data_IF_883798501663
#
_entry.id   IF_883798501663
#
_cell.length_a   1.000
_cell.length_b   1.000
_cell.length_c   1.000
_cell.angle_alpha   90.00
_cell.angle_beta   90.00
_cell.angle_gamma   90.00
#
_symmetry.space_group_name_H-M   'P 1'
#
loop_
_entity.id
_entity.type
_entity.pdbx_description
1 polymer ?
#
# COMPACT_ATOMS: atom_id res chain seq x y z
N UNK A 1 -5.36 0.77 0.01
CA UNK A 1 -4.61 -0.33 0.09
C UNK A 1 -3.07 0.07 0.44
N UNK A 2 -2.13 -0.61 0.98
CA UNK A 2 -0.79 -0.67 0.90
C UNK A 2 -0.04 -1.56 -0.60
N UNK A 3 1.47 -1.04 -0.13
CA UNK A 3 2.17 -1.85 -1.11
C UNK A 3 2.27 -3.33 -1.55
N UNK A 4 1.88 -4.07 -0.77
CA UNK A 4 2.01 -5.30 -0.93
C UNK A 4 0.67 -6.09 -1.23
N UNK A 5 -0.65 -5.47 -0.40
CA UNK A 5 -1.95 -5.70 -0.71
C UNK A 5 -2.46 -5.50 -2.39
N UNK A 6 -1.80 -4.29 -2.56
CA UNK A 6 -1.86 -4.32 -4.19
C UNK A 6 -1.15 -4.80 -5.33
N UNK A 7 -0.33 -5.73 -4.86
CA UNK A 7 0.84 -6.55 -5.72
C UNK A 7 0.32 -7.67 -5.41
N UNK A 8 -0.01 -8.35 -4.61
CA UNK A 8 -0.43 -10.36 -4.44
C UNK A 8 -1.56 -10.40 -5.32
N UNK A 9 -2.55 -9.95 -6.14
CA UNK A 9 -3.55 -10.54 -7.00
C UNK A 9 -2.51 -10.93 -8.03
N UNK A 10 -1.58 -10.06 -8.38
CA UNK A 10 -0.88 -10.15 -9.57
C UNK A 10 0.21 -10.79 -10.20
N UNK A 11 0.92 -10.99 -8.35
CA UNK A 11 2.22 -11.92 -8.17
C UNK A 11 2.02 -13.16 -8.44
N UNK A 12 0.72 -13.25 -7.69
CA UNK A 12 0.34 -14.97 -7.71
C UNK A 12 -0.96 -15.46 -8.47
N UNK A 13 -1.12 -14.53 -9.57
CA UNK A 13 -1.91 -15.19 -11.18
C UNK A 13 -1.56 -15.57 -12.07
N UNK A 14 -1.67 -16.72 -12.51
CA UNK A 14 -1.20 -17.34 -13.74
C UNK A 14 -1.55 -15.90 -15.15
N UNK A 15 -2.57 -15.57 -14.24
CA UNK A 15 -3.15 -14.74 -15.97
C UNK A 15 -2.19 -13.23 -16.03
N UNK A 16 -1.65 -13.02 -15.56
CA UNK A 16 -0.48 -12.01 -15.33
C UNK A 16 0.81 -12.39 -15.90
N UNK A 17 1.41 -12.44 -16.86
CA UNK A 17 3.09 -12.59 -17.13
C UNK A 17 4.03 -11.71 -16.61
N UNK A 18 3.71 -10.21 -15.82
CA UNK A 18 4.57 -8.91 -15.70
C UNK A 18 4.83 -8.67 -14.33
N UNK A 19 5.73 -9.43 -13.89
CA UNK A 19 6.31 -8.59 -12.75
C UNK A 19 6.21 -7.10 -12.63
N UNK A 20 6.82 -6.56 -13.73
CA UNK A 20 6.36 -4.47 -13.79
C UNK A 20 5.04 -4.71 -13.43
N UNK A 21 4.30 -5.24 -14.03
CA UNK A 21 2.59 -5.08 -13.98
C UNK A 21 2.38 -4.65 -12.36
N UNK A 22 2.92 -5.50 -11.72
CA UNK A 22 2.25 -6.09 -10.17
C UNK A 22 3.25 -4.99 -9.60
N UNK A 23 4.83 -5.10 -9.48
CA UNK A 23 5.76 -3.87 -9.01
C UNK A 23 5.15 -1.97 -9.66
N UNK A 24 4.73 -2.10 -10.54
CA UNK A 24 4.08 -0.57 -10.59
C UNK A 24 3.01 -0.22 -9.45
N UNK A 25 2.08 -1.56 -9.11
CA UNK A 25 1.22 -0.92 -7.97
C UNK A 25 1.38 -0.27 -7.29
N UNK A 26 2.95 -0.42 -6.82
CA UNK A 26 3.23 0.81 -6.08
C UNK A 26 3.45 2.15 -6.09
N UNK A 27 3.65 2.24 -7.56
CA UNK A 27 3.63 3.81 -7.99
C UNK A 27 3.33 5.10 -7.17
N UNK A 28 1.89 4.94 -7.83
CA UNK A 28 1.67 6.03 -6.65
C UNK A 28 1.67 6.26 -5.21
N UNK A 29 2.14 5.31 -4.61
CA UNK A 29 2.42 5.46 -3.31
C UNK A 29 3.91 5.90 -2.95
N UNK A 30 4.86 5.14 -3.76
CA UNK A 30 6.58 5.98 -4.19
C UNK A 30 6.43 7.63 -4.45
N UNK A 31 5.42 7.77 -5.14
CA UNK A 31 5.34 9.24 -5.87
C UNK A 31 4.93 10.63 -4.47
N UNK A 32 3.94 9.62 -3.64
CA UNK A 32 4.05 10.36 -2.14
C UNK A 32 5.05 10.64 -1.23
N UNK A 33 6.36 9.88 -1.66
CA UNK A 33 7.63 9.95 -0.95
C UNK A 33 8.19 11.01 -1.21
N UNK A 34 8.29 10.72 -3.05
CA UNK A 34 9.39 11.91 -3.97
C UNK A 34 8.79 12.94 -4.48
N UNK A 35 7.47 13.18 -4.13
CA UNK A 35 6.76 14.78 -4.35
C UNK A 35 5.39 14.89 -5.02
N UNK A 36 4.56 14.78 -3.54
CA UNK A 36 3.37 15.42 -3.64
C UNK A 36 2.69 15.54 -4.61
N UNK A 37 3.28 16.78 -5.15
CA UNK A 37 2.72 17.11 -6.67
C UNK A 37 2.84 16.81 -7.51
N UNK A 38 3.83 15.47 -7.57
CA UNK A 38 3.68 14.62 -8.81
C UNK A 38 2.56 13.35 -8.88
N UNK A 39 1.67 13.15 -9.13
CA UNK A 39 0.52 12.17 -9.23
C UNK A 39 0.13 11.47 -10.51
N UNK A 40 0.38 9.89 -10.64
CA UNK A 40 0.05 9.26 -11.50
C UNK A 40 -2.15 9.51 -11.50
N UNK A 41 -1.96 10.14 -12.63
CA UNK A 41 -3.74 10.42 -12.69
C UNK A 41 -4.38 8.90 -13.62
N UNK A 42 -5.00 8.58 -13.31
CA UNK A 42 -5.62 7.41 -14.18
C UNK A 42 -6.05 7.92 -15.73
N UNK A 43 -6.91 8.83 -15.70
CA UNK A 43 -6.74 9.38 -16.99
C UNK A 43 -6.05 9.74 -18.13
N UNK A 44 -4.42 9.82 -16.82
CA UNK A 44 -2.88 9.65 -17.64
C UNK A 44 -2.48 8.53 -18.26
N UNK A 45 -2.74 7.51 -17.43
CA UNK A 45 -2.17 6.35 -17.30
C UNK A 45 -3.22 5.66 -18.53
N UNK A 46 -4.53 5.86 -18.41
CA UNK A 46 -5.47 5.20 -19.96
C UNK A 46 -4.72 5.34 -20.79
N UNK A 47 -4.22 6.49 -21.19
CA UNK A 47 -3.76 6.76 -22.81
C UNK A 47 -2.28 6.02 -23.14
N UNK A 48 -1.99 5.10 -21.97
CA UNK A 48 -1.01 4.56 -22.57
C UNK A 48 -0.67 3.06 -22.24
N UNK A 49 -1.95 2.42 -21.80
CA UNK A 49 -2.63 1.21 -21.76
C UNK A 49 -2.46 0.42 -22.49
N UNK A 50 -2.36 0.34 -24.17
CA UNK A 50 -2.26 -0.04 -25.68
C UNK A 50 -1.18 0.45 -26.27
N UNK A 51 -0.07 1.20 -25.49
CA UNK A 51 1.18 1.31 -26.02
C UNK A 51 1.71 0.24 -26.53
N UNK A 52 2.60 0.82 -27.46
CA UNK A 52 3.65 -0.79 -28.28
C UNK A 52 4.53 -0.71 -27.36
N UNK A 53 5.11 0.38 -26.88
CA UNK A 53 5.92 0.01 -25.63
C UNK A 53 5.41 -0.70 -24.54
N UNK A 54 5.60 -2.08 -24.02
CA UNK A 54 5.32 -2.69 -23.34
C UNK A 54 5.89 -2.41 -21.71
N UNK A 55 6.74 -1.80 -21.62
CA UNK A 55 6.57 -1.41 -20.23
C UNK A 55 5.85 -0.06 -19.33
N UNK A 56 5.70 0.80 -21.04
CA UNK A 56 4.66 1.60 -20.79
C UNK A 56 3.53 1.43 -20.50
N UNK A 57 2.93 0.27 -21.26
CA UNK A 57 1.68 -0.50 -20.95
C UNK A 57 1.31 -1.05 -19.54
N UNK A 58 2.37 -1.77 -19.20
CA UNK A 58 1.88 -2.61 -18.04
C UNK A 58 1.85 -1.49 -16.54
N UNK A 59 3.14 -0.43 -16.63
CA UNK A 59 3.52 0.50 -15.74
C UNK A 59 1.69 1.32 -15.53
N UNK A 60 1.54 1.62 -16.97
CA UNK A 60 0.18 2.15 -16.96
C UNK A 60 -0.87 1.01 -16.66
N UNK A 61 -1.08 0.26 -16.51
CA UNK A 61 -1.77 -0.53 -16.18
C UNK A 61 -1.92 -1.20 -14.54
N UNK A 62 -0.56 -1.76 -14.29
CA UNK A 62 -0.52 -1.18 -13.04
C UNK A 62 -0.94 -0.21 -11.94
N UNK A 63 -0.52 0.79 -11.93
CA UNK A 63 -0.80 2.54 -11.73
C UNK A 63 -3.05 2.36 -11.80
N UNK A 64 -3.81 1.84 -12.93
CA UNK A 64 -4.53 1.82 -13.15
C UNK A 64 -5.33 0.83 -12.00
N UNK A 65 -4.41 -0.33 -11.76
CA UNK A 65 -5.11 -1.64 -11.06
C UNK A 65 -5.04 -0.78 -9.01
N UNK A 66 -3.62 0.23 -8.69
CA UNK A 66 -3.75 0.78 -7.60
C UNK A 66 -5.07 1.63 -7.72
N UNK A 67 -4.84 2.01 -8.51
CA UNK A 67 -6.32 3.42 -8.67
C UNK A 67 -7.63 2.74 -8.31
N UNK A 68 -7.89 1.37 -8.80
CA UNK A 68 -9.00 0.68 -8.83
C UNK A 68 -9.76 0.36 -7.59
N UNK A 69 -7.83 -0.71 -7.12
CA UNK A 69 -8.09 -1.40 -5.54
C UNK A 69 -8.34 -0.34 -4.33
N UNK A 70 -8.14 0.62 -4.51
CA UNK A 70 -8.50 2.13 -3.33
C UNK A 70 -9.76 1.96 -3.64
N UNK A 71 -10.16 2.37 -5.05
CA UNK A 71 -11.63 3.27 -4.95
C UNK A 71 -12.73 1.99 -4.50
N UNK A 72 -12.01 0.67 -4.89
CA UNK A 72 -13.18 -0.49 -3.96
C UNK A 72 -12.82 -0.88 -2.61
N UNK A 73 -11.70 -0.61 -2.46
CA UNK A 73 -11.33 -0.91 -0.83
C UNK A 73 -11.71 0.07 -0.30
N UNK A 74 -11.66 1.42 -0.02
CA UNK A 74 -12.25 2.65 0.57
C UNK A 74 -13.52 2.53 0.77
N UNK A 75 -14.50 2.03 -0.33
CA UNK A 75 -15.76 2.17 -0.77
C UNK A 75 -16.62 0.58 -0.08
N UNK A 76 -15.84 0.14 0.75
CA UNK A 76 -16.57 -1.13 1.40
C UNK A 76 -16.93 -0.75 2.30
N UNK A 77 -18.22 -1.40 3.26
CA UNK A 77 -18.46 -1.08 4.56
C UNK A 77 -17.21 -1.71 5.56
N UNK A 78 -16.85 -3.04 5.27
CA UNK A 78 -15.97 -3.29 6.65
C UNK A 78 -15.19 -2.31 6.95
N UNK A 79 -14.51 -1.66 5.21
CA UNK A 79 -13.50 -0.70 5.56
C UNK A 79 -14.02 0.68 6.35
N UNK A 80 -14.70 0.88 6.05
CA UNK A 80 -15.59 2.09 6.90
C UNK A 80 -15.85 2.01 8.02
N UNK A 81 -16.44 1.08 8.56
CA UNK A 81 -16.39 0.84 9.63
C UNK A 81 -15.09 0.66 10.74
N UNK A 82 -14.35 -0.48 9.74
CA UNK A 82 -13.08 -0.36 10.95
C UNK A 82 -12.47 0.71 11.13
N UNK A 83 -12.12 1.15 10.04
CA UNK A 83 -11.86 2.75 10.25
C UNK A 83 -12.45 3.56 11.23
N UNK A 84 -13.73 3.89 11.52
CA UNK A 84 -14.70 4.52 12.58
C UNK A 84 -14.06 3.77 13.73
N UNK A 85 -13.93 2.45 14.35
CA UNK A 85 -14.22 1.59 14.88
C UNK A 85 -12.36 2.28 15.63
N UNK A 86 -11.43 1.80 14.78
CA UNK A 86 -10.16 1.90 14.90
C UNK A 86 -9.88 3.45 15.57
N UNK A 87 -10.29 4.61 15.09
CA UNK A 87 -10.35 6.16 15.46
C UNK A 87 -11.48 6.33 16.35
N UNK A 88 -12.34 5.46 16.90
CA UNK A 88 -12.43 5.81 18.34
C UNK A 88 -11.84 4.92 19.15
N UNK A 89 -11.40 3.79 19.29
CA UNK A 89 -10.26 3.17 20.04
C UNK A 89 -9.06 3.98 20.52
N UNK A 90 -8.27 4.53 19.27
CA UNK A 90 -7.19 5.28 19.18
C UNK A 90 -6.92 6.55 19.97
N UNK A 91 -7.97 7.55 19.80
CA UNK A 91 -8.57 8.55 20.88
C UNK A 91 -8.63 8.59 21.99
N UNK A 92 -8.84 6.89 22.44
CA UNK A 92 -8.70 6.97 23.65
C UNK A 92 -7.30 6.62 24.20
N UNK A 93 -6.47 6.67 23.60
CA UNK A 93 -4.93 6.48 23.66
C UNK A 93 -4.19 7.54 23.57
N UNK A 94 -4.93 9.03 23.13
CA UNK A 94 -4.23 9.98 22.44
C UNK A 94 -4.24 11.16 23.61
N UNK A 95 -3.32 12.02 24.41
CA UNK A 95 -3.57 13.19 24.97
C UNK A 95 -4.40 14.54 24.42
N UNK A 96 -5.62 13.87 24.69
CA UNK A 96 -6.67 15.11 24.20
C UNK A 96 -6.83 15.25 22.70
N UNK A 97 -6.89 16.11 22.39
CA UNK A 97 -7.37 17.02 20.88
C UNK A 97 -5.51 17.91 20.50
N UNK A 98 -4.96 16.90 20.52
CA UNK A 98 -3.46 17.42 20.00
C UNK A 98 -3.75 17.77 18.00
N UNK A 99 -4.79 17.49 18.00
CA UNK A 99 -4.72 17.35 15.99
C UNK A 99 -4.05 15.87 15.59
N UNK A 100 -4.22 14.85 16.35
CA UNK A 100 -3.61 13.67 15.74
C UNK A 100 -4.08 12.98 14.45
N UNK A 101 -5.29 13.28 14.23
CA UNK A 101 -6.62 13.12 12.89
C UNK A 101 -6.51 11.24 13.05
N UNK A 102 -7.54 10.89 14.03
CA UNK A 102 -7.57 9.27 14.72
C UNK A 102 -7.74 8.61 13.13
N UNK A 103 -9.07 8.94 12.59
CA UNK A 103 -9.74 8.51 11.02
C UNK A 103 -8.41 8.43 10.27
N UNK A 104 -7.83 9.13 10.33
CA UNK A 104 -6.44 9.13 9.10
C UNK A 104 -5.41 8.29 9.27
N UNK A 105 -5.26 8.26 10.90
CA UNK A 105 -4.30 7.00 11.09
C UNK A 105 -5.00 5.53 11.24
N UNK A 106 -6.23 5.73 11.16
CA UNK A 106 -6.86 4.21 11.67
C UNK A 106 -6.97 3.75 10.05
N UNK A 107 -6.84 4.89 8.97
CA UNK A 107 -7.06 4.43 7.41
C UNK A 107 -5.72 3.72 7.26
N UNK A 108 -4.18 4.84 7.69
CA UNK A 108 -2.78 4.04 7.76
C UNK A 108 -2.69 2.69 8.09
N UNK A 109 -3.01 2.51 9.26
CA UNK A 109 -3.09 1.59 10.33
C UNK A 109 -3.78 -0.22 9.72
N UNK A 110 -5.13 0.09 8.83
CA UNK A 110 -5.44 -1.11 8.27
C UNK A 110 -4.85 -1.61 6.83
N UNK A 111 -4.38 -0.16 6.48
CA UNK A 111 -3.44 -1.09 5.12
C UNK A 111 -2.13 -1.57 5.92
N UNK A 112 -1.13 -1.32 6.30
CA UNK A 112 -0.23 -1.77 7.10
C UNK A 112 -0.31 -2.82 7.56
N UNK A 113 -1.02 -3.21 8.31
CA UNK A 113 -2.00 -4.34 9.11
C UNK A 113 -2.06 -5.29 7.90
N UNK A 114 -2.56 -5.07 7.00
CA UNK A 114 -2.98 -5.67 5.89
C UNK A 114 -1.91 -6.72 4.96
N UNK A 115 -1.22 -5.54 5.22
CA UNK A 115 0.18 -6.25 4.96
C UNK A 115 1.19 -7.06 5.46
N UNK A 116 1.18 -6.36 6.94
CA UNK A 116 1.79 -7.38 7.62
C UNK A 116 1.07 -9.12 8.42
N UNK A 117 -0.10 -8.68 7.93
CA UNK A 117 -1.09 -10.35 7.67
C UNK A 117 -0.52 -11.06 6.78
N UNK A 118 -0.51 -10.52 5.69
CA UNK A 118 0.11 -11.46 4.29
C UNK A 118 1.40 -11.96 4.89
N UNK A 119 2.60 -11.63 5.18
CA UNK A 119 3.98 -11.51 5.72
C UNK A 119 3.62 -12.97 6.81
N UNK A 120 3.29 -11.95 7.66
CA UNK A 120 2.57 -13.19 9.24
C UNK A 120 2.26 -14.67 8.69
N UNK A 121 1.29 -14.39 7.78
CA UNK A 121 1.10 -16.02 6.90
C UNK A 121 1.92 -16.77 6.23
N UNK A 122 2.69 -16.05 5.06
CA UNK A 122 3.13 -16.68 4.44
C UNK A 122 4.02 -15.59 4.36
N UNK A 123 5.79 -15.54 4.56
CA UNK A 123 6.65 -14.67 4.70
C UNK A 123 6.71 -14.98 3.07
N UNK A 124 6.69 -15.91 1.93
CA UNK A 124 7.06 -16.02 0.79
C UNK A 124 6.48 -14.43 0.06
N UNK A 125 5.45 -13.92 0.05
CA UNK A 125 4.25 -13.11 -0.88
C UNK A 125 5.63 -12.04 -0.64
N UNK A 126 5.99 -11.50 0.49
CA UNK A 126 6.76 -10.55 0.85
C UNK A 126 8.30 -10.96 -0.38
N UNK A 127 8.84 -11.84 0.32
CA UNK A 127 10.04 -12.29 -0.65
C UNK A 127 10.17 -12.00 -2.42
N UNK A 128 8.67 -12.93 -2.94
CA UNK A 128 8.21 -12.63 -4.06
C UNK A 128 8.04 -11.46 -4.26
N UNK A 129 7.43 -10.31 -3.73
CA UNK A 129 7.18 -9.13 -3.87
C UNK A 129 8.82 -8.40 -4.07
N UNK A 130 9.66 -8.04 -3.19
CA UNK A 130 10.80 -7.96 -3.52
C UNK A 130 11.99 -8.31 -4.31
N UNK A 131 11.31 -9.55 -4.88
CA UNK A 131 12.35 -10.07 -5.97
C UNK A 131 11.74 -9.57 -6.74
N UNK A 132 10.14 -9.56 -7.20
CA UNK A 132 10.21 -8.83 -8.14
C UNK A 132 10.68 -7.32 -9.01
N UNK A 133 10.56 -6.58 -7.60
CA UNK A 133 11.03 -4.99 -7.14
C UNK A 133 12.42 -5.22 -7.86
N UNK A 134 13.35 -6.10 -7.88
CA UNK A 134 14.75 -5.77 -7.46
C UNK A 134 14.95 -6.76 -9.54
N UNK A 135 13.88 -6.95 -9.93
CA UNK A 135 13.80 -7.71 -11.35
C UNK A 135 13.25 -6.40 -12.12
N UNK A 136 13.06 -5.74 -11.85
CA UNK A 136 12.01 -4.37 -12.29
C UNK A 136 13.04 -3.38 -12.59
N UNK A 137 13.71 -3.28 -13.67
CA UNK A 137 14.69 -1.44 -13.67
C UNK A 137 14.00 -0.52 -12.98
N UNK A 138 14.54 0.22 -11.95
CA UNK A 138 14.26 1.33 -11.46
C UNK A 138 13.85 2.74 -12.71
N UNK A 139 15.02 2.89 -13.33
CA UNK A 139 15.30 3.55 -14.43
C UNK A 139 14.50 3.20 -15.54
N UNK A 140 13.62 2.04 -15.61
CA UNK A 140 12.17 2.31 -16.46
C UNK A 140 11.27 2.20 -16.03
N UNK A 141 10.97 2.43 -14.92
CA UNK A 141 9.30 2.56 -13.83
C UNK A 141 9.77 4.19 -13.81
N UNK A 142 10.92 4.89 -13.79
CA UNK A 142 10.93 6.38 -13.88
C UNK A 142 10.93 6.65 -14.98
N UNK A 143 11.19 6.22 -16.10
CA UNK A 143 10.92 6.63 -17.54
C UNK A 143 9.45 6.83 -17.55
N UNK A 144 9.21 5.60 -17.19
CA UNK A 144 7.46 5.49 -17.66
C UNK A 144 6.68 6.44 -16.91
N UNK A 145 6.87 6.52 -15.97
CA UNK A 145 6.43 7.46 -14.99
C UNK A 145 6.26 9.12 -15.64
N UNK A 146 6.95 9.44 -15.76
CA UNK A 146 7.49 10.88 -16.52
C UNK A 146 6.76 10.92 -18.09
N UNK A 147 6.50 9.81 -18.61
CA UNK A 147 6.07 10.06 -19.82
C UNK A 147 5.16 10.27 -19.57
N UNK A 148 3.92 9.01 -18.62
CA UNK A 148 2.66 9.04 -18.13
C UNK A 148 2.15 10.30 -17.59
N UNK A 149 2.91 10.68 -16.63
CA UNK A 149 2.54 12.17 -15.74
C UNK A 149 2.99 13.85 -16.51
N UNK A 150 3.76 13.23 -17.81
CA UNK A 150 4.26 14.87 -18.69
C UNK A 150 5.01 15.79 -17.67
N UNK A 151 5.56 15.21 -16.59
CA UNK A 151 6.10 16.02 -15.48
C UNK A 151 7.76 15.09 -14.86
N UNK A 152 8.77 15.71 -15.04
CA UNK A 152 10.10 15.28 -14.85
C UNK A 152 10.03 14.95 -13.43
N UNK A 153 10.80 13.49 -13.35
CA UNK A 153 11.41 13.52 -11.58
C UNK A 153 12.70 12.29 -12.14
N UNK A 154 13.90 12.69 -11.54
CA UNK A 154 14.94 12.18 -11.35
C UNK A 154 15.41 11.32 -9.94
N UNK A 155 14.03 11.13 -9.25
CA UNK A 155 14.46 10.58 -7.52
C UNK A 155 13.73 9.12 -7.53
N UNK A 156 12.68 8.93 -8.13
CA UNK A 156 11.96 7.79 -8.17
C UNK A 156 12.63 6.44 -8.27
N UNK A 157 13.72 6.41 -8.90
CA UNK A 157 14.68 5.08 -9.14
C UNK A 157 14.57 5.10 -7.78
N UNK A 158 16.20 6.15 -7.27
CA UNK A 158 16.40 6.00 -5.85
C UNK A 158 15.61 6.05 -5.07
N UNK A 159 14.30 6.26 -4.83
CA UNK A 159 12.79 5.48 -3.93
C UNK A 159 12.77 4.48 -3.99
N UNK A 160 12.89 3.63 -5.49
CA UNK A 160 12.49 2.14 -5.56
C UNK A 160 13.61 1.38 -4.88
N UNK A 161 14.90 1.76 -5.57
CA UNK A 161 16.03 0.66 -4.98
C UNK A 161 16.06 0.78 -3.44
N UNK A 162 15.84 2.11 -2.77
CA UNK A 162 15.85 2.20 -1.27
C UNK A 162 14.67 1.25 -0.39
N UNK A 163 13.54 1.40 -1.45
CA UNK A 163 12.60 0.88 -0.88
C UNK A 163 13.12 -1.02 -0.73
N UNK A 164 13.56 -1.59 -2.01
CA UNK A 164 14.04 -2.97 -1.87
C UNK A 164 15.11 -3.40 -1.20
N UNK A 165 16.04 -2.23 -0.69
CA UNK A 165 17.13 -2.49 0.04
C UNK A 165 17.02 -2.34 1.30
N UNK A 166 15.99 -1.57 1.91
CA UNK A 166 15.25 -1.70 3.32
C UNK A 166 14.62 -3.04 3.92
N UNK A 167 13.70 -3.30 3.01
CA UNK A 167 12.78 -4.08 2.83
C UNK A 167 11.62 -3.86 4.08
N UNK A 168 11.38 -2.60 4.17
CA UNK A 168 10.35 -2.25 5.83
C UNK A 168 9.31 -2.74 5.79
N UNK A 169 8.93 -3.46 5.19
CA UNK A 169 7.27 -4.14 5.19
C UNK A 169 7.59 -5.21 6.21
N UNK A 170 8.42 -5.13 6.28
CA UNK A 170 9.13 -7.24 7.40
C UNK A 170 9.04 -6.02 8.71
N UNK A 171 9.19 -5.02 8.93
CA UNK A 171 8.25 -3.66 10.23
C UNK A 171 7.49 -3.90 10.68
N UNK A 172 6.31 -4.33 9.74
CA UNK A 172 5.13 -4.71 10.13
C UNK A 172 4.79 -5.73 10.92
N UNK A 173 5.55 -6.63 11.05
CA UNK A 173 5.42 -7.81 11.69
C UNK A 173 5.55 -7.48 13.77
N UNK A 174 6.64 -6.17 13.91
CA UNK A 174 6.78 -6.01 14.55
C UNK A 174 6.13 -4.51 15.29
N UNK A 175 5.17 -4.55 16.19
CA UNK A 175 4.28 -3.44 16.73
C UNK A 175 5.08 -1.96 16.82
N UNK A 176 6.19 -2.21 17.33
CA UNK A 176 6.66 -1.17 17.88
C UNK A 176 7.81 -0.29 16.64
N UNK A 177 8.18 -1.25 15.79
CA UNK A 177 8.80 -0.88 14.24
C UNK A 177 6.93 -0.49 13.27
N UNK A 178 6.20 -0.67 14.38
CA UNK A 178 4.85 -0.34 12.95
C UNK A 178 4.70 0.97 13.40
N UNK A 179 4.76 1.49 15.09
CA UNK A 179 4.14 2.34 15.46
C UNK A 179 5.23 3.75 14.64
N UNK A 180 6.94 3.34 14.93
CA UNK A 180 7.54 3.88 14.17
C UNK A 180 7.12 4.26 12.57
N UNK A 181 7.19 3.13 12.04
CA UNK A 181 6.59 3.27 10.27
C UNK A 181 5.51 4.41 10.69
N UNK A 182 4.36 4.05 11.41
CA UNK A 182 3.13 4.98 11.61
C UNK A 182 3.87 6.59 11.60
N UNK A 183 4.67 6.97 12.55
CA UNK A 183 5.06 8.36 12.74
C UNK A 183 5.78 8.68 11.77
N UNK A 184 6.69 7.53 10.91
CA UNK A 184 7.66 7.74 9.78
C UNK A 184 6.49 9.24 8.85
N UNK A 185 5.31 8.41 8.71
CA UNK A 185 3.87 8.67 7.47
C UNK A 185 3.27 10.43 8.26
N UNK A 186 2.88 10.06 9.75
CA UNK A 186 2.43 11.38 10.29
C UNK A 186 3.98 12.67 10.20
N UNK A 187 4.76 11.98 10.49
CA UNK A 187 5.64 13.63 10.05
C UNK A 187 5.46 14.06 8.55
N UNK A 188 5.42 13.16 7.63
CA UNK A 188 5.28 13.56 6.52
C UNK A 188 3.84 14.26 6.03
N UNK A 189 2.89 14.16 6.47
CA UNK A 189 1.91 15.05 6.41
C UNK A 189 1.88 16.14 7.64
N UNK A 190 2.92 16.23 8.12
CA UNK A 190 3.17 17.59 9.22
C UNK A 190 1.93 17.25 10.54
N UNK A 191 1.65 16.16 11.11
CA UNK A 191 0.88 15.75 12.01
C UNK A 191 1.93 15.37 13.21
N UNK A 192 1.96 15.43 14.50
CA UNK A 192 2.49 15.01 15.66
C UNK A 192 3.04 13.56 15.54
N UNK A 193 3.99 12.73 16.01
CA UNK A 193 4.09 11.35 16.69
C UNK A 193 3.38 11.20 17.57
N UNK A 194 3.23 9.71 17.22
CA UNK A 194 1.69 8.91 18.25
C UNK A 194 2.88 8.96 19.61
N UNK A 195 2.50 9.04 20.75
CA UNK A 195 2.89 8.45 21.92
C UNK A 195 3.43 6.80 22.04
N UNK A 196 4.00 6.30 22.66
CA UNK A 196 4.90 4.89 22.69
C UNK A 196 3.65 4.30 23.55
N UNK A 197 2.95 4.85 23.66
CA UNK A 197 1.28 3.81 24.97
C UNK A 197 0.71 3.46 22.98
N UNK A 198 0.62 4.26 22.20
CA UNK A 198 -0.30 3.49 21.18
C UNK A 198 0.72 2.14 20.85
N UNK A 199 1.89 1.79 20.64
CA UNK A 199 1.73 0.40 20.45
C UNK A 199 1.75 -1.06 21.51
N UNK A 200 1.27 -0.31 22.26
CA UNK A 200 0.18 -1.78 23.70
C UNK A 200 -0.98 -1.77 23.07
N UNK A 201 -1.72 -0.80 22.30
CA UNK A 201 -2.99 -0.78 21.58
C UNK A 201 -2.78 -1.55 19.89
N UNK A 202 -1.89 -1.54 19.43
CA UNK A 202 -1.72 -2.44 18.16
C UNK A 202 -1.95 -4.13 18.35
N UNK A 203 -2.11 -4.70 19.38
CA UNK A 203 -2.27 -6.11 19.13
C UNK A 203 -3.81 -6.32 19.20
N UNK A 204 -4.93 -5.52 19.49
CA UNK A 204 -5.97 -5.20 19.47
C UNK A 204 -6.82 -4.48 17.90
N UNK A 205 -5.84 -3.86 17.69
CA UNK A 205 -6.31 -3.19 16.59
C UNK A 205 -5.81 -4.01 15.31
N UNK A 206 -5.14 -5.21 15.45
CA UNK A 206 -4.01 -5.85 14.51
C UNK A 206 -5.99 -7.22 14.51
N UNK A 207 -6.05 -7.67 16.14
CA UNK A 207 -6.95 -8.92 15.99
C UNK A 207 -8.44 -8.42 15.52
N UNK A 208 -8.82 -6.92 15.51
CA UNK A 208 -9.99 -6.71 14.81
C UNK A 208 -10.26 -6.60 13.19
N UNK A 209 -8.44 -6.02 12.88
CA UNK A 209 -8.74 -6.07 11.56
C UNK A 209 -8.43 -7.49 10.69
N UNK A 210 -8.05 -8.26 11.56
CA UNK A 210 -7.60 -9.52 10.91
C UNK A 210 -9.26 -10.66 10.97
N UNK A 211 -10.17 -9.99 12.00
CA UNK A 211 -11.38 -10.71 12.20
C UNK A 211 -11.67 -10.29 11.06
N UNK A 212 -12.29 -9.10 10.55
CA UNK A 212 -12.70 -8.54 9.22
C UNK A 212 -11.59 -8.32 7.91
N UNK A 213 -10.39 -9.27 7.97
CA UNK A 213 -9.41 -9.69 6.88
C UNK A 213 -10.76 -9.93 5.42
N UNK A 214 -11.43 -11.12 5.33
CA UNK A 214 -11.94 -11.28 4.02
C UNK A 214 -12.60 -10.32 4.04
N UNK A 215 -13.66 -9.65 4.77
CA UNK A 215 -14.35 -8.68 4.54
C UNK A 215 -13.61 -7.30 3.82
N UNK A 216 -12.63 -7.16 4.27
CA UNK A 216 -11.72 -5.64 3.83
C UNK A 216 -10.95 -6.40 2.10
N UNK A 217 -10.61 -7.01 1.91
CA UNK A 217 -9.94 -8.17 0.87
C UNK A 217 -10.64 -8.54 -0.27
N UNK A 218 -12.24 -8.44 0.09
CA UNK A 218 -12.71 -9.10 -0.67
C UNK A 218 -13.70 -7.45 -1.97
N UNK A 219 -13.31 -7.76 -3.04
CA UNK A 219 -13.77 -6.84 -3.87
C UNK A 219 -15.71 -6.70 -4.39
N UNK A 220 -16.07 -5.54 -4.66
CA UNK A 220 -17.61 -5.72 -4.59
C UNK A 220 -17.84 -6.26 -6.63
N UNK A 221 -18.31 -7.95 -6.30
CA UNK A 221 -18.65 -8.07 -7.11
C UNK A 221 -18.05 -10.02 -6.86
N UNK A 222 -18.10 -11.40 -8.01
CA UNK A 222 -17.44 -12.16 -7.79
C UNK A 222 -15.62 -12.55 -8.61
N UNK A 223 -15.02 -11.39 -7.99
CA UNK A 223 -13.49 -11.27 -8.94
C UNK A 223 -12.92 -11.37 -7.46
N UNK A 224 -12.91 -11.92 -6.42
CA UNK A 224 -11.82 -12.14 -5.55
C UNK A 224 -10.45 -12.78 -6.42
N UNK A 225 -9.56 -11.66 -6.47
CA UNK A 225 -8.19 -12.18 -6.95
C UNK A 225 -6.93 -12.33 -6.06
N UNK A 226 -7.28 -12.07 -4.58
CA UNK A 226 -6.61 -12.36 -3.75
C UNK A 226 -6.52 -13.84 -3.39
N UNK A 227 -4.94 -14.85 -3.23
CA UNK A 227 -5.42 -16.17 -2.80
C UNK A 227 -6.11 -16.18 -1.60
N UNK A 228 -6.66 -17.86 -1.24
CA UNK A 228 -7.37 -18.09 -0.49
C UNK A 228 -6.95 -17.27 1.17
N UNK A 229 -7.56 -16.64 2.04
CA UNK A 229 -6.88 -15.59 3.07
C UNK A 229 -6.84 -17.28 4.26
N UNK A 230 -6.41 -17.66 5.18
CA UNK A 230 -6.49 -18.67 6.02
C UNK A 230 -7.71 -18.64 6.79
N UNK A 231 -8.44 -19.88 7.29
CA UNK A 231 -9.33 -19.00 8.18
C UNK A 231 -8.80 -19.20 9.77
N UNK A 232 -9.54 -17.93 10.29
CA UNK A 232 -9.09 -17.83 11.75
C UNK A 232 -9.93 -19.02 12.39
#
# INVERSE_FOLDING_TARGET
MNFLSHAIPYLTSSSFDSPLLAVSTGIPDWLTVVDRKIRARGKLAEQHVHSADSDLSDVAKGILLHISDDRWFHGTRAFVETNMELAIQLRDQLPGDAGFRPSFVGHILIEMLLDGLWIRDDRAYAEDYYAAIRQAPPSTIERCVNVITGKPTTKLAAVIDRFAEIQFLYDYLDHEKMLMRLNQVMNRVGLPDLPNTVAGWLPEAQDLVESRRRQLLTPPGDTNHFPPIPAI
#
